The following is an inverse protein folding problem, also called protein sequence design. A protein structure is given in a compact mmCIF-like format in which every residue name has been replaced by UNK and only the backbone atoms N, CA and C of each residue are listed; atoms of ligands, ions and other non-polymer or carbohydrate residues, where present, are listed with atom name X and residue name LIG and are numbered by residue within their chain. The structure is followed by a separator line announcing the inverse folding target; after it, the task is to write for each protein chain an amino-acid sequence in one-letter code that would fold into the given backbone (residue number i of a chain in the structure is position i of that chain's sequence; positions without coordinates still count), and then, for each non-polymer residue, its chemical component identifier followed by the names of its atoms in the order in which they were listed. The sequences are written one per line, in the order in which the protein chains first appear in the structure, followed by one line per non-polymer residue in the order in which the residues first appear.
data_IF_669911201640
#
_entry.id   IF_669911201640
#
_cell.length_a   1.000
_cell.length_b   1.000
_cell.length_c   1.000
_cell.angle_alpha   90.00
_cell.angle_beta   90.00
_cell.angle_gamma   90.00
#
_symmetry.space_group_name_H-M   'P 1'
#
loop_
_entity.id
_entity.type
_entity.pdbx_description
1 polymer ?
#
# COMPACT_ATOMS: atom_id res chain seq x y z
N UNK A 1 -16.00 7.09 2.95
CA UNK A 1 -15.60 8.02 1.91
C UNK A 1 -14.14 7.96 1.90
N UNK A 2 -13.37 7.35 1.18
CA UNK A 2 -11.97 7.35 0.95
C UNK A 2 -11.18 8.43 0.86
N UNK A 3 -10.67 8.97 1.65
CA UNK A 3 -9.63 10.36 1.43
C UNK A 3 -8.23 10.18 0.30
N UNK A 4 -8.76 10.91 -0.52
CA UNK A 4 -6.96 10.70 -1.37
C UNK A 4 -6.37 11.75 -0.98
N UNK A 5 -5.42 11.19 -0.82
CA UNK A 5 -3.96 11.86 -0.57
C UNK A 5 -3.47 13.35 -1.44
N UNK A 6 -3.42 14.15 -1.11
CA UNK A 6 -3.19 15.05 -1.59
C UNK A 6 -1.39 14.42 -2.62
N UNK A 7 -0.83 15.17 -3.19
CA UNK A 7 0.76 14.98 -4.19
C UNK A 7 1.51 14.94 -3.46
N UNK A 8 1.68 15.71 -2.05
CA UNK A 8 2.49 15.73 -0.83
C UNK A 8 2.71 14.53 -0.19
N UNK A 9 1.07 14.12 0.41
CA UNK A 9 1.13 12.96 1.21
C UNK A 9 0.97 11.66 0.16
N UNK A 10 0.99 11.50 -1.09
CA UNK A 10 1.28 10.56 -1.40
C UNK A 10 2.60 10.43 -2.11
N UNK A 11 3.47 11.75 -2.04
CA UNK A 11 5.03 11.36 -2.17
C UNK A 11 5.58 10.74 -0.84
N UNK A 12 5.40 10.94 0.04
CA UNK A 12 5.57 10.21 1.99
C UNK A 12 5.11 8.92 1.77
N UNK A 13 4.11 8.67 1.45
CA UNK A 13 3.32 7.25 1.52
C UNK A 13 4.50 6.55 0.71
N UNK A 14 4.77 6.79 -0.47
CA UNK A 14 5.52 6.15 -1.31
C UNK A 14 6.71 6.02 -0.81
N UNK A 15 7.53 7.28 -0.30
CA UNK A 15 8.47 7.23 -0.05
C UNK A 15 8.79 6.32 1.11
N UNK A 16 8.14 6.29 2.21
CA UNK A 16 7.37 4.99 3.13
C UNK A 16 8.16 3.62 2.34
N UNK A 17 7.10 3.48 1.45
CA UNK A 17 6.91 1.72 0.71
C UNK A 17 8.76 1.59 0.31
N UNK A 18 9.20 2.70 -0.20
CA UNK A 18 10.11 2.13 -0.77
C UNK A 18 11.62 2.02 0.06
N UNK A 19 11.74 2.54 1.73
CA UNK A 19 12.46 2.55 2.41
C UNK A 19 11.95 0.93 3.23
N UNK A 20 10.66 0.47 3.20
CA UNK A 20 10.33 -0.59 3.83
C UNK A 20 10.12 -1.89 2.78
N UNK A 21 10.34 -1.96 1.84
CA UNK A 21 9.89 -2.57 0.44
C UNK A 21 10.32 -4.12 0.74
N UNK A 22 11.15 -4.43 2.03
CA UNK A 22 11.30 -5.73 2.24
C UNK A 22 10.25 -6.50 3.03
N UNK A 23 10.20 -5.32 3.82
CA UNK A 23 8.30 -6.08 4.78
C UNK A 23 7.55 -6.40 3.61
N UNK A 24 7.17 -5.88 2.72
CA UNK A 24 6.21 -6.58 1.78
C UNK A 24 6.21 -7.88 0.90
N UNK A 25 7.73 -8.31 1.07
CA UNK A 25 7.91 -9.77 0.36
C UNK A 25 6.72 -10.54 0.92
N UNK A 26 6.70 -10.52 2.23
CA UNK A 26 5.60 -12.11 2.64
C UNK A 26 3.87 -11.38 1.99
N UNK A 27 3.90 -10.63 1.50
CA UNK A 27 2.92 -10.67 1.06
C UNK A 27 2.87 -10.38 -0.51
N UNK A 28 2.97 -11.49 -1.24
CA UNK A 28 3.26 -11.60 -2.38
C UNK A 28 2.31 -11.69 -2.42
N UNK A 29 1.69 -11.68 -4.34
CA UNK A 29 -0.03 -11.75 -4.69
C UNK A 29 -0.78 -11.01 -3.96
N UNK A 30 -0.41 -10.52 -2.94
CA UNK A 30 -1.43 -9.83 -2.09
C UNK A 30 -1.74 -7.82 -2.61
N UNK A 31 -2.61 -7.50 -2.15
CA UNK A 31 -3.29 -5.99 -2.13
C UNK A 31 -3.09 -5.84 -0.79
N UNK A 32 -1.78 -4.74 -0.87
CA UNK A 32 -1.48 -4.36 0.41
C UNK A 32 -1.77 -2.76 0.82
N UNK A 33 -2.96 -2.66 1.44
CA UNK A 33 -3.12 -0.94 2.13
C UNK A 33 -2.32 -0.55 2.84
N UNK A 34 -1.75 0.76 2.81
CA UNK A 34 -1.08 1.25 3.90
C UNK A 34 -0.49 2.86 3.58
N UNK A 35 0.08 3.53 4.48
CA UNK A 35 0.36 4.56 4.41
C UNK A 35 1.58 4.76 5.65
N UNK A 36 2.51 6.16 5.93
CA UNK A 36 3.46 6.61 6.75
C UNK A 36 3.39 5.84 8.09
N UNK A 37 2.71 5.38 8.52
CA UNK A 37 2.02 4.45 9.92
C UNK A 37 2.41 3.51 9.79
N UNK A 38 2.15 2.64 8.72
CA UNK A 38 2.47 1.41 8.19
C UNK A 38 1.09 0.63 7.47
N UNK A 39 1.44 -0.73 7.59
CA UNK A 39 0.16 -1.63 6.92
C UNK A 39 -0.61 -1.25 7.29
N UNK A 40 -2.15 -1.46 6.80
CA UNK A 40 -3.53 -1.06 7.53
C UNK A 40 -3.65 -2.62 7.69
N UNK A 41 -4.13 -2.65 6.51
CA UNK A 41 -4.54 -4.15 6.28
C UNK A 41 -3.90 -4.98 4.63
N UNK A 42 -4.52 -6.04 4.15
CA UNK A 42 -4.11 -6.94 3.50
C UNK A 42 -4.78 -7.97 3.06
N UNK A 43 -4.51 -8.73 1.25
CA UNK A 43 -5.37 -9.67 1.01
C UNK A 43 -5.29 -9.73 -0.09
N UNK A 44 -6.09 -11.28 -0.74
CA UNK A 44 -5.90 -11.35 -2.35
C UNK A 44 -6.93 -10.66 -3.07
N UNK A 45 -7.80 -10.13 -2.81
CA UNK A 45 -9.49 -9.29 -2.97
C UNK A 45 -9.22 -8.10 -2.84
N UNK A 46 -9.15 -7.38 -3.89
CA UNK A 46 -8.88 -6.13 -4.14
C UNK A 46 -10.24 -5.53 -3.02
N UNK A 47 -11.30 -5.98 -3.57
CA UNK A 47 -12.43 -4.93 -2.96
C UNK A 47 -12.60 -5.20 -1.21
N UNK A 48 -12.42 -6.80 -0.68
CA UNK A 48 -11.75 -6.64 0.88
C UNK A 48 -10.76 -5.88 1.43
N UNK A 49 -10.01 -5.89 0.68
CA UNK A 49 -8.53 -4.83 1.30
C UNK A 49 -8.95 -3.21 1.30
N UNK A 50 -9.94 -2.58 0.26
CA UNK A 50 -10.94 -1.33 -0.04
C UNK A 50 -12.03 -1.61 1.31
N UNK A 51 -12.86 -2.31 1.69
CA UNK A 51 -13.66 -2.04 2.29
C UNK A 51 -12.95 -2.28 3.84
N UNK A 52 -11.84 -2.91 4.38
CA UNK A 52 -10.95 -2.68 5.37
C UNK A 52 -10.41 -1.47 5.65
N UNK A 53 -9.74 -1.03 4.79
CA UNK A 53 -8.85 0.33 5.14
C UNK A 53 -9.96 1.22 4.95
N UNK A 54 -11.29 1.39 4.22
CA UNK A 54 -11.92 2.95 4.18
C UNK A 54 -12.32 2.26 5.90
N UNK A 55 -12.81 1.48 6.30
CA UNK A 55 -13.07 1.12 7.86
C UNK A 55 -11.77 1.52 9.09
N UNK A 56 -10.99 1.71 8.29
CA UNK A 56 -10.13 2.83 9.25
C UNK A 56 -10.25 3.67 9.18
N UNK A 57 -10.88 4.75 8.30
CA UNK A 57 -10.72 6.04 8.15
C UNK A 57 -9.36 7.04 8.09
N UNK A 58 -8.63 5.97 8.03
CA UNK A 58 -7.17 6.51 7.15
C UNK A 58 -7.01 6.81 5.92
N UNK A 59 -5.74 7.90 5.55
CA UNK A 59 -5.75 8.06 3.74
C UNK A 59 -4.29 6.95 3.65
N UNK A 60 -4.66 6.05 2.46
CA UNK A 60 -3.93 5.13 2.13
C UNK A 60 -3.60 4.84 0.75
N UNK A 61 -2.63 4.38 0.55
CA UNK A 61 -2.33 3.70 -0.60
C UNK A 61 -2.53 2.38 -0.95
N UNK A 62 -2.78 1.58 -1.96
CA UNK A 62 -2.61 -0.03 -2.49
C UNK A 62 -1.49 -0.21 -3.20
N UNK A 63 -1.07 -1.19 -2.44
CA UNK A 63 0.30 -1.51 -3.47
C UNK A 63 -0.08 -3.21 -3.52
N UNK A 64 -0.43 -3.69 -5.27
CA UNK A 64 -0.49 -5.06 -5.64
C UNK A 64 1.29 -5.71 -5.15
N UNK A 65 1.52 -6.66 -3.92
CA UNK A 65 3.14 -6.95 -4.21
C UNK A 65 3.22 -8.06 -5.38
N UNK A 66 4.31 -7.82 -6.05
CA UNK A 66 4.66 -8.75 -7.26
C UNK A 66 5.37 -9.87 -6.46
N UNK A 67 4.82 -11.08 -7.39
CA UNK A 67 5.22 -12.58 -6.82
C UNK A 67 6.11 -12.81 -6.93
N UNK A 68 7.35 -11.65 -8.04
CA UNK A 68 8.82 -11.80 -8.17
C UNK A 68 9.55 -10.31 -8.26
N UNK A 69 10.94 -10.63 -7.39
CA UNK A 69 11.52 -9.27 -7.20
C UNK A 69 11.81 -8.57 -8.54
N UNK A 70 10.90 -8.11 -9.21
CA UNK A 70 11.01 -6.94 -10.09
C UNK A 70 11.47 -5.66 -9.77
N UNK A 71 12.54 -5.00 -9.60
CA UNK A 71 12.76 -3.92 -9.57
C UNK A 71 12.21 -2.74 -10.42
N UNK A 72 10.73 -2.90 -10.26
CA UNK A 72 10.42 -1.82 -10.80
C UNK A 72 10.65 -0.04 -10.63
N UNK A 73 11.69 0.29 -11.55
CA UNK A 73 12.37 1.18 -11.48
C UNK A 73 11.62 2.67 -12.02
N UNK A 74 11.23 3.38 -11.17
CA UNK A 74 10.35 4.36 -11.68
C UNK A 74 11.43 5.53 -12.21
N UNK A 75 11.52 5.96 -13.45
CA UNK A 75 12.80 6.98 -13.90
C UNK A 75 12.11 8.40 -13.46
#
# INVERSE_FOLDING_TARGET
MSKTPSPEEGREIVKWLNKNRQLFKKYAHQYVAYNTNGIITHGENLREVIDKADASGEIYIIYLVPGFTGSIVIL
#
